data_IF_819844767737
#
_entry.id   IF_819844767737
#
_cell.length_a   1.000
_cell.length_b   1.000
_cell.length_c   1.000
_cell.angle_alpha   90.00
_cell.angle_beta   90.00
_cell.angle_gamma   90.00
#
_symmetry.space_group_name_H-M   'P 1'
#
loop_
_entity.id
_entity.type
_entity.pdbx_description
1 polymer ?
#
# COMPACT_ATOMS: atom_id res chain seq x y z
N UNK A 1 11.72 -41.11 -35.48
CA UNK A 1 11.21 -39.61 -35.29
C UNK A 1 11.83 -38.79 -33.62
N UNK A 2 12.26 -37.76 -33.70
CA UNK A 2 13.03 -37.26 -32.72
C UNK A 2 12.27 -35.80 -32.39
N UNK A 3 11.63 -35.86 -31.00
CA UNK A 3 10.90 -34.51 -31.11
C UNK A 3 11.75 -33.57 -30.16
N UNK A 4 12.14 -32.44 -31.40
CA UNK A 4 13.39 -31.20 -30.75
C UNK A 4 11.79 -30.35 -29.68
N UNK A 5 12.55 -30.08 -28.88
CA UNK A 5 11.72 -28.94 -27.62
C UNK A 5 11.96 -27.44 -28.56
N UNK A 6 10.88 -26.87 -28.11
CA UNK A 6 11.84 -25.26 -28.80
C UNK A 6 12.23 -24.44 -27.34
N UNK A 7 13.82 -24.16 -27.73
CA UNK A 7 14.56 -23.39 -27.40
C UNK A 7 14.09 -21.96 -27.30
N UNK A 8 13.47 -21.55 -25.94
CA UNK A 8 12.82 -20.04 -26.22
C UNK A 8 13.75 -19.61 -24.98
N UNK A 9 14.57 -18.44 -26.57
CA UNK A 9 16.30 -17.79 -25.88
C UNK A 9 15.20 -16.78 -25.06
N UNK A 10 15.43 -16.43 -23.79
CA UNK A 10 15.29 -15.50 -23.06
C UNK A 10 16.67 -13.95 -23.58
N UNK A 11 16.10 -13.37 -24.39
CA UNK A 11 17.02 -12.16 -24.66
C UNK A 11 16.91 -11.09 -23.35
N UNK A 12 18.06 -11.05 -22.78
CA UNK A 12 18.66 -10.60 -21.91
C UNK A 12 18.79 -8.97 -22.54
N UNK A 13 18.23 -8.37 -22.45
CA UNK A 13 17.96 -6.85 -22.24
C UNK A 13 18.89 -6.61 -21.57
N UNK A 14 20.37 -6.19 -21.82
CA UNK A 14 21.23 -5.03 -21.10
C UNK A 14 20.54 -3.72 -20.82
N UNK A 15 19.98 -3.20 -19.93
CA UNK A 15 19.51 -1.89 -19.88
C UNK A 15 20.96 -0.87 -20.05
N UNK A 16 21.30 -0.88 -20.78
CA UNK A 16 22.28 0.58 -20.27
C UNK A 16 22.22 1.43 -19.67
N UNK A 17 23.15 2.23 -18.89
CA UNK A 17 22.73 2.93 -17.99
C UNK A 17 22.41 4.32 -18.76
N UNK A 18 20.44 4.71 -18.62
CA UNK A 18 20.44 5.65 -19.08
C UNK A 18 20.72 6.92 -18.13
N UNK A 19 21.37 8.03 -18.66
CA UNK A 19 21.76 9.05 -18.18
C UNK A 19 20.97 9.79 -16.93
N UNK A 20 21.79 9.94 -15.78
CA UNK A 20 21.12 10.09 -14.55
C UNK A 20 20.38 11.46 -14.91
N UNK A 21 19.10 11.35 -14.52
CA UNK A 21 17.62 12.18 -14.71
C UNK A 21 18.35 13.49 -13.12
N UNK A 22 17.68 14.83 -14.03
CA UNK A 22 18.23 15.93 -13.16
C UNK A 22 17.17 16.61 -13.42
N UNK A 23 16.37 17.81 -12.25
CA UNK A 23 15.56 18.50 -12.01
C UNK A 23 15.44 18.13 -10.18
N UNK A 24 14.22 19.46 -10.26
CA UNK A 24 13.67 19.97 -8.75
C UNK A 24 13.37 18.10 -7.91
N UNK A 25 12.65 17.17 -8.57
CA UNK A 25 11.70 16.42 -8.21
C UNK A 25 12.68 15.51 -7.73
N UNK A 26 14.17 15.32 -8.72
CA UNK A 26 14.92 13.80 -8.71
C UNK A 26 15.26 13.68 -7.52
N UNK A 27 15.44 12.54 -7.18
CA UNK A 27 16.13 11.76 -5.81
C UNK A 27 16.99 10.45 -6.25
N UNK A 28 18.17 11.34 -7.00
CA UNK A 28 19.18 10.08 -7.53
C UNK A 28 20.29 10.25 -6.88
N UNK A 29 20.58 11.47 -5.57
CA UNK A 29 22.03 10.90 -4.96
C UNK A 29 21.14 10.70 -3.23
N UNK A 30 22.00 9.82 -2.60
CA UNK A 30 21.92 9.64 -1.61
C UNK A 30 21.81 10.92 -0.57
N UNK A 31 20.87 11.30 0.40
CA UNK A 31 21.15 12.77 1.40
C UNK A 31 22.68 12.17 2.41
N UNK A 32 23.77 13.10 2.50
CA UNK A 32 24.43 12.78 3.53
C UNK A 32 24.03 12.24 5.03
N UNK A 33 24.73 11.07 5.45
CA UNK A 33 24.53 10.43 6.79
C UNK A 33 23.33 9.22 6.48
N UNK A 34 22.93 8.91 5.33
CA UNK A 34 21.97 7.93 4.78
C UNK A 34 22.99 6.58 4.78
N UNK A 35 21.98 6.37 4.94
CA UNK A 35 22.04 4.52 5.30
C UNK A 35 21.72 4.09 3.50
N UNK A 36 22.71 3.72 2.84
CA UNK A 36 22.71 3.58 1.08
C UNK A 36 22.46 1.83 0.85
N UNK A 37 21.71 1.42 0.36
CA UNK A 37 21.60 0.37 -0.41
C UNK A 37 21.29 0.30 -1.89
N UNK A 38 22.26 -0.71 -2.43
CA UNK A 38 22.59 -1.05 -3.49
C UNK A 38 23.09 -2.27 -4.11
N UNK A 39 22.27 -3.25 -4.69
CA UNK A 39 22.17 -4.03 -4.98
C UNK A 39 23.59 -4.60 -5.80
N UNK A 40 24.06 -3.76 -6.99
CA UNK A 40 25.13 -3.70 -7.62
C UNK A 40 26.32 -3.64 -6.56
N UNK A 41 26.30 -2.79 -5.63
CA UNK A 41 27.62 -2.14 -4.65
C UNK A 41 28.36 -1.59 -5.66
N UNK A 42 28.37 -0.90 -6.26
CA UNK A 42 28.87 0.89 -6.72
C UNK A 42 29.15 1.17 -6.04
N UNK A 43 27.73 1.97 -5.33
CA UNK A 43 28.05 2.69 -4.32
C UNK A 43 28.66 2.66 -3.08
N UNK A 44 30.28 3.20 -2.58
CA UNK A 44 31.10 3.08 -2.06
C UNK A 44 30.77 2.86 -0.51
N UNK A 45 30.38 1.90 -0.03
CA UNK A 45 30.44 1.92 1.66
C UNK A 45 28.42 1.34 1.74
N UNK A 46 27.80 1.10 0.58
CA UNK A 46 26.49 0.80 0.71
C UNK A 46 26.50 -0.90 1.15
N UNK A 47 25.10 -1.04 1.52
CA UNK A 47 25.12 -2.58 1.52
C UNK A 47 24.11 -3.15 0.39
N UNK A 48 24.26 -4.01 0.14
CA UNK A 48 23.75 -5.37 -1.06
C UNK A 48 22.39 -5.45 -0.97
N UNK A 49 21.82 -5.37 -0.20
CA UNK A 49 20.49 -5.59 0.59
C UNK A 49 19.74 -4.82 1.52
N UNK A 50 18.39 -4.74 1.59
CA UNK A 50 17.46 -3.82 2.23
C UNK A 50 18.05 -4.14 3.63
N UNK A 51 17.44 -5.64 4.22
CA UNK A 51 17.63 -5.92 5.36
C UNK A 51 18.86 -5.73 5.46
N UNK A 52 20.24 -5.44 4.93
CA UNK A 52 21.49 -5.61 5.86
C UNK A 52 21.55 -3.98 5.92
N UNK A 53 20.95 -3.11 5.06
CA UNK A 53 20.68 -1.50 5.51
C UNK A 53 20.09 -1.31 6.59
N UNK A 54 18.40 -2.12 6.82
CA UNK A 54 17.82 -1.66 8.06
C UNK A 54 18.79 -2.18 9.07
N UNK A 55 19.23 -3.28 9.14
CA UNK A 55 20.28 -3.54 10.56
C UNK A 55 21.39 -3.17 10.94
N UNK A 56 21.61 -1.64 10.03
CA UNK A 56 22.34 -0.51 10.34
C UNK A 56 21.49 0.61 11.36
N UNK A 57 19.90 0.77 10.98
CA UNK A 57 19.06 1.61 11.86
C UNK A 57 19.72 1.44 13.24
N UNK A 58 19.68 2.93 14.15
CA UNK A 58 19.57 2.97 15.13
C UNK A 58 18.37 2.65 15.93
N UNK A 59 18.21 1.26 16.43
CA UNK A 59 17.09 1.44 17.39
C UNK A 59 17.08 2.30 19.06
N UNK A 60 18.16 3.18 19.55
CA UNK A 60 17.98 3.68 21.23
C UNK A 60 17.58 5.03 21.02
N UNK A 61 18.28 5.56 19.58
CA UNK A 61 18.48 7.23 19.36
C UNK A 61 18.41 7.33 17.61
N UNK A 62 18.24 8.75 18.10
CA UNK A 62 18.57 9.43 16.75
C UNK A 62 17.35 8.86 15.11
N UNK A 63 17.31 10.04 14.17
CA UNK A 63 16.67 9.93 12.92
C UNK A 63 17.51 8.99 11.98
N UNK A 64 16.77 8.31 11.33
CA UNK A 64 17.79 7.93 10.18
C UNK A 64 16.91 7.75 8.53
N UNK A 65 17.63 7.98 7.88
CA UNK A 65 17.54 7.95 6.30
C UNK A 65 17.75 6.50 5.55
N UNK A 66 16.96 5.89 5.08
CA UNK A 66 17.84 4.25 4.35
C UNK A 66 17.32 4.81 2.59
N UNK A 67 18.10 5.05 2.15
CA UNK A 67 18.41 5.12 0.62
C UNK A 67 18.52 4.32 -0.12
N UNK A 68 17.54 3.91 -1.42
CA UNK A 68 17.72 2.66 -2.04
C UNK A 68 18.15 2.93 -3.25
N UNK A 69 18.68 2.45 -3.94
CA UNK A 69 19.60 2.85 -5.33
C UNK A 69 18.56 1.96 -6.49
N UNK A 70 19.09 2.49 -7.84
CA UNK A 70 18.30 1.57 -8.37
C UNK A 70 17.86 -0.20 -8.28
N UNK A 71 17.15 -0.48 -8.63
CA UNK A 71 16.85 -1.98 -8.75
C UNK A 71 16.00 -3.19 -7.97
N UNK A 72 16.22 -4.37 -8.32
CA UNK A 72 14.83 -5.04 -7.70
C UNK A 72 15.58 -6.17 -6.69
N UNK A 73 15.43 -5.88 -4.88
CA UNK A 73 15.41 -6.23 -4.30
C UNK A 73 14.80 -7.64 -3.64
N UNK A 74 15.12 -8.89 -3.84
CA UNK A 74 14.28 -10.04 -3.78
C UNK A 74 14.18 -10.79 -2.38
N UNK A 75 13.60 -10.08 -1.49
CA UNK A 75 13.95 -10.27 0.22
C UNK A 75 12.71 -9.95 0.97
N UNK A 76 12.94 -10.43 2.35
CA UNK A 76 11.49 -10.10 2.89
C UNK A 76 12.23 -8.58 3.74
N UNK A 77 11.76 -7.74 4.11
CA UNK A 77 13.00 -6.64 4.81
C UNK A 77 11.36 -6.58 6.25
N UNK A 78 11.95 -6.27 7.17
CA UNK A 78 11.20 -6.27 8.55
C UNK A 78 11.79 -4.95 9.09
N UNK A 79 11.24 -3.94 9.40
CA UNK A 79 11.77 -3.00 9.82
C UNK A 79 11.31 -2.70 11.51
N UNK A 80 12.28 -3.11 12.31
CA UNK A 80 11.89 -3.12 13.87
C UNK A 80 11.40 -1.91 14.26
N UNK A 81 10.58 -2.41 15.65
CA UNK A 81 10.31 -0.69 16.18
C UNK A 81 11.84 0.08 16.38
N UNK A 82 11.51 1.42 16.07
CA UNK A 82 12.52 2.63 16.36
C UNK A 82 12.05 3.45 17.29
N UNK A 83 13.03 3.89 18.39
CA UNK A 83 12.94 5.36 18.97
C UNK A 83 12.78 6.58 18.03
N UNK A 84 14.00 6.90 17.33
CA UNK A 84 13.80 8.15 16.18
C UNK A 84 12.87 7.57 14.81
N UNK A 85 13.12 8.73 14.20
CA UNK A 85 12.01 9.05 12.88
C UNK A 85 12.65 7.98 11.51
N UNK A 86 12.17 7.52 10.78
CA UNK A 86 12.66 6.88 9.63
C UNK A 86 12.08 7.44 8.33
N UNK A 87 13.44 8.21 7.48
CA UNK A 87 12.86 7.91 6.24
C UNK A 87 13.02 7.04 5.04
N UNK A 88 12.48 6.25 4.20
CA UNK A 88 12.52 5.24 3.37
C UNK A 88 12.52 6.06 2.14
N UNK A 89 13.66 6.08 1.18
CA UNK A 89 13.56 6.84 -0.38
C UNK A 89 14.17 5.84 -1.21
N UNK A 90 13.35 5.56 -2.18
CA UNK A 90 14.10 4.75 -3.44
C UNK A 90 14.40 5.68 -3.98
N UNK A 91 15.56 5.67 -4.96
CA UNK A 91 15.64 6.20 -6.15
C UNK A 91 14.87 6.55 -7.47
N UNK A 92 14.52 7.81 -7.60
CA UNK A 92 13.61 8.02 -8.69
C UNK A 92 13.96 9.57 -9.49
N UNK A 93 13.94 9.31 -10.86
CA UNK A 93 13.42 10.50 -11.43
C UNK A 93 12.61 11.87 -11.31
N UNK A 94 11.53 11.53 -10.83
CA UNK A 94 10.51 12.38 -9.89
C UNK A 94 9.71 12.05 -8.67
N UNK A 95 9.76 12.53 -7.96
CA UNK A 95 9.43 12.39 -6.48
C UNK A 95 7.70 12.42 -6.32
N UNK A 96 7.51 13.04 -7.61
CA UNK A 96 5.94 13.11 -7.31
C UNK A 96 4.99 11.84 -8.15
N UNK A 97 5.66 11.42 -8.62
CA UNK A 97 5.19 10.50 -9.28
C UNK A 97 5.50 8.91 -9.12
N UNK A 98 4.73 7.67 -9.04
CA UNK A 98 4.57 6.58 -8.47
C UNK A 98 5.24 5.50 -9.79
N UNK A 99 5.42 6.77 -11.29
CA UNK A 99 5.39 6.19 -12.40
C UNK A 99 7.35 5.93 -12.52
N UNK A 100 7.66 7.08 -12.29
CA UNK A 100 9.19 7.02 -12.06
C UNK A 100 9.87 6.19 -11.20
N UNK A 101 9.20 5.47 -10.22
CA UNK A 101 9.88 4.78 -8.89
C UNK A 101 10.90 3.49 -9.78
N UNK A 102 12.65 4.01 -9.64
CA UNK A 102 13.06 2.86 -10.04
C UNK A 102 13.61 1.69 -9.32
N UNK A 103 13.23 1.61 -7.77
CA UNK A 103 13.45 0.25 -6.95
C UNK A 103 12.30 -0.39 -6.60
N UNK A 104 12.36 -1.69 -6.65
CA UNK A 104 11.25 -2.36 -6.26
C UNK A 104 11.71 -3.46 -4.98
N UNK A 105 10.91 -3.64 -3.84
CA UNK A 105 11.50 -4.84 -3.29
C UNK A 105 10.20 -5.85 -3.37
N UNK A 106 10.80 -6.90 -3.44
CA UNK A 106 9.29 -8.38 -3.99
C UNK A 106 10.03 -9.16 -3.58
N UNK A 107 8.82 -10.55 -3.06
CA UNK A 107 8.83 -11.48 -2.47
C UNK A 107 7.52 -12.34 -2.94
N UNK A 108 7.51 -13.40 -3.37
CA UNK A 108 6.35 -14.36 -3.36
C UNK A 108 6.55 -15.26 -1.81
N UNK A 109 4.80 -15.15 -1.18
CA UNK A 109 4.89 -15.92 -0.06
C UNK A 109 3.34 -15.77 0.37
N UNK A 110 2.61 -16.72 0.05
CA UNK A 110 1.43 -16.78 0.98
C UNK A 110 0.82 -17.53 2.17
N UNK A 111 -0.14 -17.06 2.67
CA UNK A 111 -0.09 -17.90 4.32
C UNK A 111 -0.48 -19.59 3.85
N UNK A 112 -0.67 -19.77 2.74
CA UNK A 112 -0.66 -21.43 2.70
C UNK A 112 0.95 -22.18 2.72
N UNK A 113 2.14 -21.04 2.42
CA UNK A 113 3.58 -21.26 2.64
C UNK A 113 4.22 -21.51 3.64
N UNK A 114 3.57 -20.37 4.86
CA UNK A 114 3.62 -20.81 6.00
C UNK A 114 3.26 -22.03 6.75
N UNK A 115 4.50 -22.44 7.85
CA UNK A 115 4.52 -23.69 8.45
C UNK A 115 3.37 -23.38 9.15
N UNK A 116 2.67 -24.38 9.49
CA UNK A 116 1.28 -24.72 9.97
C UNK A 116 1.68 -24.76 11.38
N UNK A 117 3.00 -25.40 12.17
CA UNK A 117 3.64 -24.96 13.53
C UNK A 117 3.46 -23.43 14.22
N UNK A 118 3.28 -22.59 13.50
CA UNK A 118 3.22 -21.08 13.13
C UNK A 118 1.84 -20.21 13.33
N UNK A 119 0.77 -20.32 14.81
CA UNK A 119 0.01 -20.21 14.77
C UNK A 119 0.05 -18.45 15.00
N UNK A 120 0.91 -18.16 15.73
CA UNK A 120 1.09 -16.21 15.72
C UNK A 120 1.25 -15.87 14.90
N UNK A 121 0.48 -14.57 14.52
CA UNK A 121 1.49 -13.54 13.66
C UNK A 121 1.55 -13.43 12.43
N UNK A 122 0.69 -15.18 11.67
CA UNK A 122 1.15 -15.38 10.23
C UNK A 122 1.33 -14.33 9.23
N UNK A 123 0.47 -13.83 9.62
CA UNK A 123 0.47 -12.19 8.27
C UNK A 123 1.62 -11.67 8.44
N UNK A 124 3.16 -11.41 9.44
CA UNK A 124 4.34 -11.24 9.32
C UNK A 124 5.49 -11.87 8.35
N UNK A 125 4.60 -13.14 8.44
CA UNK A 125 5.79 -13.90 7.78
C UNK A 125 5.53 -14.17 5.76
N UNK A 126 3.94 -13.04 5.50
CA UNK A 126 3.84 -13.32 4.18
C UNK A 126 4.11 -12.08 3.82
N UNK A 127 4.20 -10.79 4.53
CA UNK A 127 4.68 -9.45 4.12
C UNK A 127 5.60 -9.79 3.80
N UNK A 128 6.04 -8.64 2.00
CA UNK A 128 7.68 -8.48 1.46
C UNK A 128 7.79 -7.03 2.76
N UNK A 129 7.26 -6.47 2.95
CA UNK A 129 7.96 -5.00 3.65
C UNK A 129 6.87 -5.24 4.58
N UNK A 130 7.68 -5.38 6.24
CA UNK A 130 6.98 -5.12 7.30
C UNK A 130 7.57 -3.49 8.55
N UNK A 131 6.72 -2.81 8.38
CA UNK A 131 6.92 -2.07 9.03
C UNK A 131 6.10 -1.72 10.73
N UNK A 132 7.37 -1.88 11.93
CA UNK A 132 6.79 -2.28 13.01
C UNK A 132 6.94 -0.67 13.82
N UNK A 133 7.68 0.34 13.29
CA UNK A 133 8.23 1.24 13.81
C UNK A 133 7.33 2.38 13.71
N UNK A 134 6.86 3.37 14.51
CA UNK A 134 5.99 4.96 14.35
C UNK A 134 6.97 5.54 13.77
N UNK A 135 6.26 6.81 13.30
CA UNK A 135 7.04 8.17 12.58
C UNK A 135 7.87 7.22 11.14
N UNK A 136 7.42 7.11 10.26
CA UNK A 136 7.57 6.66 8.95
C UNK A 136 7.27 7.18 8.02
N UNK A 137 8.40 7.57 7.07
CA UNK A 137 8.15 8.20 5.66
C UNK A 137 8.31 7.19 5.14
N UNK A 138 8.10 6.63 3.67
CA UNK A 138 8.11 5.97 2.75
C UNK A 138 7.99 6.96 1.41
N UNK A 139 9.05 7.04 0.50
CA UNK A 139 9.38 7.48 -0.86
C UNK A 139 9.59 6.87 -1.98
N UNK A 140 8.23 6.78 -2.85
CA UNK A 140 9.26 6.32 -4.48
C UNK A 140 9.35 4.71 -4.96
N UNK A 141 9.01 4.37 -3.59
CA UNK A 141 9.23 2.68 -3.19
C UNK A 141 8.06 2.08 -4.10
N UNK A 142 8.13 1.10 -4.82
CA UNK A 142 7.55 -0.06 -5.06
C UNK A 142 8.08 -1.51 -4.21
N UNK A 143 6.73 -2.04 -3.59
CA UNK A 143 7.07 -3.16 -3.08
C UNK A 143 5.96 -4.30 -3.31
N UNK A 144 6.12 -5.56 -3.82
CA UNK A 144 5.10 -6.33 -4.66
C UNK A 144 5.04 -7.35 -3.44
N UNK A 145 4.37 -8.26 -3.47
CA UNK A 145 3.82 -9.48 -3.57
C UNK A 145 3.64 -10.60 -4.31
N UNK A 146 4.51 -11.37 -5.04
CA UNK A 146 4.03 -11.88 -6.49
C UNK A 146 3.61 -13.14 -6.38
N UNK A 147 3.04 -13.84 -5.24
CA UNK A 147 2.57 -14.89 -5.26
C UNK A 147 1.21 -15.65 -5.78
N UNK A 148 0.56 -14.67 -6.22
CA UNK A 148 -0.45 -14.34 -7.17
C UNK A 148 -1.77 -14.76 -6.49
N UNK A 149 -2.56 -15.50 -7.26
CA UNK A 149 -3.85 -15.77 -6.65
C UNK A 149 -3.73 -17.24 -5.85
N UNK A 150 -3.29 -17.32 -5.03
CA UNK A 150 -3.05 -18.63 -3.83
C UNK A 150 -3.42 -18.22 -3.14
N UNK A 151 -4.20 -17.61 -2.34
CA UNK A 151 -4.49 -17.25 -0.80
C UNK A 151 -3.89 -15.70 -0.55
N UNK A 152 -3.98 -15.47 0.69
CA UNK A 152 -3.42 -14.15 1.41
C UNK A 152 -1.78 -14.09 0.92
N UNK A 153 -1.33 -13.03 0.18
CA UNK A 153 -0.20 -13.01 0.54
C UNK A 153 0.57 -11.15 0.66
N UNK A 154 0.97 -10.71 1.56
CA UNK A 154 0.75 -9.92 1.92
C UNK A 154 1.93 -8.83 1.24
N UNK A 155 1.67 -7.63 0.86
CA UNK A 155 2.97 -7.22 0.28
C UNK A 155 3.82 -5.95 1.37
N UNK A 156 2.67 -4.79 1.54
CA UNK A 156 3.24 -3.91 2.42
C UNK A 156 2.16 -4.28 3.91
N UNK A 157 3.08 -4.47 4.85
CA UNK A 157 2.14 -4.14 6.78
C UNK A 157 2.53 -3.28 7.25
N UNK A 158 1.92 -2.04 7.67
CA UNK A 158 2.27 -1.08 8.51
C UNK A 158 1.67 -1.33 9.66
N UNK A 159 2.29 -1.54 11.01
CA UNK A 159 1.88 -1.99 12.56
C UNK A 159 2.27 -1.02 13.05
N UNK A 160 2.39 0.21 13.04
CA UNK A 160 2.66 1.30 13.99
C UNK A 160 1.68 2.30 13.78
N UNK A 161 2.43 3.83 14.25
CA UNK A 161 1.60 4.98 14.07
C UNK A 161 2.43 6.34 13.06
N UNK A 162 1.55 7.15 12.97
CA UNK A 162 2.63 8.00 11.69
C UNK A 162 3.08 7.63 10.81
N UNK A 163 2.26 7.21 9.77
CA UNK A 163 2.75 6.65 8.36
C UNK A 163 2.63 7.39 7.06
N UNK A 164 3.45 8.32 6.44
CA UNK A 164 3.11 8.93 5.66
C UNK A 164 3.84 8.00 4.40
N UNK A 165 3.08 7.73 3.03
CA UNK A 165 3.83 6.95 1.93
C UNK A 165 3.31 7.70 0.75
N UNK A 166 3.96 8.32 -0.11
CA UNK A 166 4.55 8.95 -0.79
C UNK A 166 4.66 8.48 -2.78
N UNK A 167 3.87 8.79 -3.65
CA UNK A 167 4.75 8.00 -4.78
C UNK A 167 5.04 6.36 -4.63
N UNK A 168 4.21 5.65 -3.63
CA UNK A 168 4.79 4.35 -3.59
C UNK A 168 4.03 3.33 -4.87
N UNK A 169 4.30 2.81 -5.31
CA UNK A 169 3.41 1.11 -6.01
C UNK A 169 3.40 0.47 -4.85
N UNK A 170 2.37 -0.71 -4.85
CA UNK A 170 2.16 -1.59 -4.15
C UNK A 170 0.94 -2.48 -4.72
N UNK A 171 1.81 -3.64 -4.62
CA UNK A 171 1.55 -4.29 -5.72
C UNK A 171 0.94 -6.27 -5.24
N UNK A 172 0.11 -6.57 -5.24
CA UNK A 172 -0.02 -8.38 -4.98
C UNK A 172 -1.85 -8.63 -5.92
N UNK A 173 -2.01 -9.47 -4.60
CA UNK A 173 -3.65 -10.12 -5.37
C UNK A 173 -4.57 -9.90 -4.02
N UNK A 174 -4.32 -10.88 -3.10
CA UNK A 174 -5.29 -10.99 -2.13
C UNK A 174 -4.30 -10.05 -0.95
N UNK A 175 -5.14 -9.42 -0.16
CA UNK A 175 -4.38 -8.71 0.97
C UNK A 175 -2.79 -8.27 0.92
N UNK A 176 -3.15 -6.99 -0.46
CA UNK A 176 -1.70 -6.43 -1.12
C UNK A 176 -1.49 -5.74 0.24
N UNK A 177 -2.22 -4.62 1.09
CA UNK A 177 -2.14 -3.90 1.86
C UNK A 177 -2.55 -4.00 3.09
N UNK A 178 -1.42 -4.95 3.83
CA UNK A 178 -2.16 -4.95 5.53
C UNK A 178 -2.42 -3.46 6.58
N UNK A 179 -3.02 -2.04 6.01
CA UNK A 179 -3.44 -0.65 6.69
C UNK A 179 -3.41 -1.24 8.14
N UNK A 180 -3.08 -1.84 9.25
CA UNK A 180 -3.25 -2.58 10.22
C UNK A 180 -3.85 -1.28 11.46
N UNK A 181 -2.20 -0.39 11.49
CA UNK A 181 -2.41 0.62 12.72
C UNK A 181 -1.89 1.89 12.11
N UNK A 182 -2.27 2.70 12.86
CA UNK A 182 -2.49 4.56 12.37
C UNK A 182 -2.15 5.57 13.41
N UNK A 183 -2.00 6.46 12.87
CA UNK A 183 -2.91 6.73 12.13
C UNK A 183 -1.87 6.92 10.73
N UNK A 184 -2.40 6.91 9.59
CA UNK A 184 -1.65 6.39 7.67
C UNK A 184 -1.85 7.48 6.85
N UNK A 185 -1.34 8.30 6.46
CA UNK A 185 -1.46 9.04 4.82
C UNK A 185 -0.69 8.31 3.81
N UNK A 186 -1.47 7.63 2.69
CA UNK A 186 -0.86 7.71 1.34
C UNK A 186 -1.40 8.56 0.89
N UNK A 187 -0.59 8.64 -0.12
CA UNK A 187 -0.64 9.73 -0.77
C UNK A 187 0.00 9.90 -2.43
N UNK A 188 -0.72 10.15 -3.46
CA UNK A 188 -0.32 9.57 -4.40
C UNK A 188 0.36 8.78 -5.28
N UNK A 189 -0.04 7.44 -4.51
CA UNK A 189 0.24 5.87 -4.61
C UNK A 189 -0.50 5.21 -5.48
N UNK A 190 0.17 4.15 -5.57
CA UNK A 190 -0.20 3.03 -6.54
C UNK A 190 -0.82 2.11 -5.83
N UNK A 191 -1.98 1.42 -5.71
CA UNK A 191 -2.15 0.44 -4.75
C UNK A 191 -2.90 -0.66 -5.62
N UNK A 192 -2.65 -1.85 -5.76
CA UNK A 192 -3.51 -2.75 -6.87
C UNK A 192 -3.67 -4.69 -6.29
N UNK A 193 -4.87 -5.08 -6.60
CA UNK A 193 -4.98 -6.44 -5.91
C UNK A 193 -6.72 -6.74 -6.51
N UNK A 194 -7.11 -8.03 -5.63
CA UNK A 194 -8.51 -8.48 -6.66
C UNK A 194 -8.82 -8.89 -4.93
N UNK A 195 -9.09 -8.98 -3.66
CA UNK A 195 -9.63 -9.65 -2.88
C UNK A 195 -8.78 -8.84 -1.87
N UNK A 196 -9.85 -8.15 -0.95
CA UNK A 196 -9.57 -7.40 0.34
C UNK A 196 -7.94 -7.18 0.09
N UNK A 197 -7.90 -6.75 -0.64
CA UNK A 197 -6.63 -5.88 -0.94
C UNK A 197 -5.67 -4.84 -0.61
N UNK A 198 -6.93 -3.55 0.24
CA UNK A 198 -6.48 -2.80 1.33
C UNK A 198 -7.70 -3.49 2.71
N UNK A 199 -6.91 -3.54 3.47
CA UNK A 199 -7.73 -4.39 4.70
C UNK A 199 -6.80 -3.94 5.89
N UNK A 200 -7.49 -4.63 7.30
CA UNK A 200 -6.79 -4.16 8.68
C UNK A 200 -7.71 -3.53 9.49
N UNK A 201 -7.85 -3.73 10.86
CA UNK A 201 -8.05 -3.65 11.92
C UNK A 201 -8.47 -2.45 13.09
N UNK A 202 -7.42 -1.47 13.03
CA UNK A 202 -7.63 -0.59 14.11
C UNK A 202 -6.78 1.09 13.21
N UNK A 203 -6.37 1.15 12.67
CA UNK A 203 -5.93 2.24 11.56
C UNK A 203 -6.75 3.36 11.33
N UNK A 204 -6.53 4.60 11.55
CA UNK A 204 -7.48 5.78 11.04
C UNK A 204 -6.52 5.81 9.94
N UNK A 205 -6.84 5.86 8.39
CA UNK A 205 -6.02 6.05 7.18
C UNK A 205 -7.19 6.92 6.32
N UNK A 206 -6.05 7.33 5.90
CA UNK A 206 -6.47 9.05 4.54
C UNK A 206 -5.69 8.12 3.20
N UNK A 207 -6.24 8.01 2.28
CA UNK A 207 -5.76 8.03 0.84
C UNK A 207 -6.07 9.04 0.08
N UNK A 208 -5.07 9.89 -0.31
CA UNK A 208 -5.21 10.95 -0.62
C UNK A 208 -4.56 11.11 -2.34
N UNK A 209 -5.65 10.92 -3.80
CA UNK A 209 -5.36 10.83 -4.59
C UNK A 209 -4.61 9.69 -5.52
N UNK A 210 -5.10 8.67 -4.06
CA UNK A 210 -4.17 7.31 -5.08
C UNK A 210 -5.20 7.07 -5.96
N UNK A 211 -4.01 6.24 -7.11
CA UNK A 211 -4.70 4.96 -7.80
C UNK A 211 -5.01 3.43 -7.25
N UNK A 212 -6.28 3.31 -7.63
CA UNK A 212 -6.59 1.85 -6.71
C UNK A 212 -7.07 1.00 -8.14
N UNK A 213 -6.12 -0.15 -8.34
CA UNK A 213 -6.55 -1.18 -9.38
C UNK A 213 -6.80 -2.26 -9.27
N UNK A 214 -8.36 -2.50 -9.21
CA UNK A 214 -8.48 -3.53 -9.49
C UNK A 214 -8.23 -4.53 -10.27
N UNK A 215 -7.32 -5.56 -10.73
CA UNK A 215 -6.64 -6.73 -11.53
C UNK A 215 -7.60 -8.01 -11.49
N UNK A 216 -8.83 -8.07 -10.65
CA UNK A 216 -9.39 -9.26 -10.42
C UNK A 216 -10.94 -9.17 -9.68
N UNK A 217 -11.59 -10.46 -9.83
CA UNK A 217 -13.12 -10.53 -9.14
C UNK A 217 -12.84 -10.12 -7.52
N UNK A 218 -13.13 -9.39 -6.99
CA UNK A 218 -13.56 -8.96 -5.40
C UNK A 218 -13.18 -7.28 -4.67
N UNK A 219 -13.35 -7.48 -3.10
CA UNK A 219 -13.22 -6.64 -3.33
C UNK A 219 -12.29 -5.38 -2.67
N UNK A 220 -12.20 -4.45 -2.93
CA UNK A 220 -10.75 -3.28 -2.53
C UNK A 220 -10.77 -3.50 -1.14
N UNK A 221 -11.83 -2.90 -0.20
CA UNK A 221 -11.28 -2.68 0.98
C UNK A 221 -12.10 -4.15 1.84
N UNK A 222 -11.39 -4.49 2.90
CA UNK A 222 -11.85 -5.11 3.87
C UNK A 222 -11.30 -4.65 5.37
N UNK A 223 -11.94 -3.72 5.83
CA UNK A 223 -12.15 -2.73 7.04
C UNK A 223 -12.56 -3.65 8.44
N UNK A 224 -11.86 -4.12 9.10
CA UNK A 224 -11.70 -4.92 10.43
C UNK A 224 -12.45 -4.19 11.52
N UNK A 225 -12.87 -3.41 11.71
CA UNK A 225 -13.36 -2.45 13.32
C UNK A 225 -14.70 -3.26 13.49
N UNK A 226 -14.09 -3.34 15.00
CA UNK A 226 -14.75 -4.88 15.59
C UNK A 226 -16.18 -4.06 16.43
N UNK A 227 -16.00 -3.03 16.97
CA UNK A 227 -16.90 -2.27 17.87
C UNK A 227 -16.55 -0.52 17.87
N UNK A 228 -17.30 -0.25 18.51
CA UNK A 228 -17.48 0.94 18.80
C UNK A 228 -16.44 2.16 19.33
N UNK A 229 -15.45 1.05 20.69
CA UNK A 229 -13.85 1.86 20.78
C UNK A 229 -12.99 1.74 19.79
N UNK A 230 -13.19 0.59 19.01
CA UNK A 230 -11.98 0.87 17.73
C UNK A 230 -12.29 1.68 17.10
N UNK A 231 -11.16 2.94 16.83
CA UNK A 231 -11.12 3.95 16.11
C UNK A 231 -10.92 3.84 14.16
N UNK A 232 -11.05 2.24 13.87
CA UNK A 232 -10.65 2.41 12.48
C UNK A 232 -11.19 2.91 11.06
N UNK A 233 -11.13 3.81 10.57
CA UNK A 233 -11.63 3.91 9.31
C UNK A 233 -10.77 4.48 8.07
N UNK A 234 -11.06 4.39 6.95
CA UNK A 234 -10.84 4.15 6.01
C UNK A 234 -10.98 5.36 5.12
N UNK A 235 -10.41 6.17 4.69
CA UNK A 235 -11.07 7.84 3.54
C UNK A 235 -10.52 7.16 2.19
N UNK A 236 -10.74 7.35 1.45
CA UNK A 236 -10.67 7.57 -0.03
C UNK A 236 -10.92 9.09 -0.66
N UNK A 237 -10.03 9.56 -0.53
CA UNK A 237 -10.16 11.21 -0.84
C UNK A 237 -9.48 11.26 -2.54
N UNK A 238 -10.29 11.58 -3.40
CA UNK A 238 -10.06 11.91 -4.92
C UNK A 238 -9.28 10.77 -5.59
N UNK A 239 -9.61 9.73 -4.86
CA UNK A 239 -8.51 8.33 -5.44
C UNK A 239 -9.51 8.58 -7.32
N UNK A 240 -8.63 7.40 -7.97
CA UNK A 240 -9.16 6.89 -9.51
C UNK A 240 -9.42 5.16 -8.78
N UNK A 241 -10.56 4.74 -9.32
CA UNK A 241 -11.04 3.49 -8.89
C UNK A 241 -11.01 2.82 -10.69
N UNK A 242 -10.16 1.96 -11.23
CA UNK A 242 -10.01 1.02 -12.45
C UNK A 242 -9.91 0.23 -12.40
N UNK A 243 -9.85 -0.80 -13.74
CA UNK A 243 -9.60 -1.98 -13.68
C UNK A 243 -10.18 -2.28 -15.04
N UNK A 244 -9.60 -4.07 -15.44
CA UNK A 244 -9.72 -4.29 -17.03
C UNK A 244 -11.47 -4.59 -17.21
N UNK A 245 -12.43 -5.01 -16.16
CA UNK A 245 -13.33 -5.81 -16.74
C UNK A 245 -14.72 -5.02 -15.73
N UNK A 246 -15.66 -4.19 -16.41
CA UNK A 246 -16.77 -3.63 -16.10
C UNK A 246 -17.82 -4.51 -14.66
N UNK A 247 -17.91 -4.09 -13.37
CA UNK A 247 -18.27 -4.78 -12.22
C UNK A 247 -17.85 -5.47 -11.71
N UNK A 248 -16.38 -5.84 -11.78
CA UNK A 248 -15.51 -6.49 -11.37
C UNK A 248 -15.39 -6.60 -10.21
N UNK A 249 -15.20 -5.08 -9.12
CA UNK A 249 -14.72 -4.81 -7.98
C UNK A 249 -15.92 -4.00 -7.02
N UNK A 250 -15.81 -4.60 -5.96
CA UNK A 250 -17.03 -4.04 -4.68
C UNK A 250 -16.11 -3.11 -4.36
N UNK A 251 -16.52 -1.92 -3.58
CA UNK A 251 -15.36 -0.86 -2.98
C UNK A 251 -15.24 -1.54 -1.59
N UNK A 252 -16.08 -2.24 -1.23
CA UNK A 252 -15.28 -2.98 0.09
C UNK A 252 -16.17 -4.40 0.83
N UNK A 253 -16.21 -4.84 1.33
CA UNK A 253 -17.10 -5.86 2.41
C UNK A 253 -16.15 -5.60 3.74
N UNK A 254 -17.32 -5.98 4.95
CA UNK A 254 -17.16 -5.80 6.52
C UNK A 254 -16.17 -7.13 6.38
N UNK A 255 -14.73 -7.17 7.33
CA UNK A 255 -14.29 -8.14 7.90
C UNK A 255 -14.75 -8.25 9.48
N UNK A 256 -14.95 -7.41 9.61
CA UNK A 256 -16.18 -7.41 11.24
C UNK A 256 -17.13 -6.62 11.55
N UNK A 257 -17.98 -6.56 12.46
CA UNK A 257 -19.59 -6.36 11.75
C UNK A 257 -19.40 -4.48 12.38
N UNK A 258 -18.31 -3.99 12.49
CA UNK A 258 -18.45 -2.58 13.00
C UNK A 258 -17.78 -1.40 11.69
N UNK A 259 -17.29 -2.16 10.39
CA UNK A 259 -16.52 -1.76 9.08
C UNK A 259 -16.80 -0.53 9.28
N UNK A 260 -15.62 0.32 8.82
CA UNK A 260 -15.94 2.05 8.54
C UNK A 260 -15.01 2.30 6.99
N UNK A 261 -15.85 2.50 6.05
CA UNK A 261 -15.08 2.56 4.72
C UNK A 261 -15.55 4.16 4.28
N UNK A 262 -15.16 4.92 3.56
CA UNK A 262 -15.76 6.42 2.76
C UNK A 262 -14.73 5.81 1.61
N UNK A 263 -15.50 6.48 0.27
CA UNK A 263 -15.02 6.79 -0.97
C UNK A 263 -15.77 8.14 -0.97
N UNK A 264 -14.54 9.03 -1.22
CA UNK A 264 -14.80 10.77 -1.61
C UNK A 264 -14.43 11.37 -2.60
N UNK A 265 -15.31 12.20 -3.36
CA UNK A 265 -14.19 13.03 -4.53
C UNK A 265 -13.72 12.21 -5.75
N UNK A 266 -14.22 11.17 -5.88
CA UNK A 266 -13.25 9.96 -6.24
C UNK A 266 -13.64 9.80 -7.55
N UNK A 267 -12.57 9.21 -8.83
CA UNK A 267 -13.06 8.58 -10.21
C UNK A 267 -13.64 7.10 -9.74
N UNK A 268 -14.56 6.78 -10.16
CA UNK A 268 -15.00 5.57 -10.01
C UNK A 268 -15.53 4.80 -11.21
N UNK A 269 -14.49 4.43 -12.15
CA UNK A 269 -14.65 3.70 -13.44
C UNK A 269 -15.90 2.59 -13.44
N UNK A 270 -16.16 2.22 -14.63
CA UNK A 270 -17.10 1.07 -14.77
C UNK A 270 -16.97 -0.56 -14.22
N UNK A 271 -15.52 -0.65 -14.05
CA UNK A 271 -15.11 -1.68 -12.66
C UNK A 271 -15.86 -1.75 -11.30
N UNK A 272 -16.19 -0.65 -11.09
CA UNK A 272 -17.19 -0.86 -9.58
C UNK A 272 -18.50 -1.21 -9.92
N UNK A 273 -18.73 -2.44 -9.01
CA UNK A 273 -20.01 -2.93 -9.18
C UNK A 273 -20.84 -2.41 -8.97
N UNK A 274 -22.83 -2.47 -9.79
CA UNK A 274 -23.48 -1.67 -9.03
C UNK A 274 -23.81 -1.50 -7.85
N UNK A 275 -23.80 -2.62 -7.47
CA UNK A 275 -23.97 -2.94 -5.83
C UNK A 275 -23.41 -1.97 -4.25
N UNK A 276 -21.79 -1.87 -5.25
CA UNK A 276 -20.85 -1.26 -4.59
C UNK A 276 -20.38 -1.81 -3.48
N UNK A 277 -21.21 -2.47 -2.68
CA UNK A 277 -20.55 -3.03 -1.28
C UNK A 277 -20.57 -4.75 -1.18
N UNK A 278 -20.21 -5.32 -1.06
CA UNK A 278 -20.81 -6.61 -0.73
C UNK A 278 -20.82 -7.55 0.72
N UNK A 279 -21.70 -7.80 1.17
CA UNK A 279 -21.80 -8.69 2.32
C UNK A 279 -20.22 -9.25 2.88
N UNK A 280 -19.96 -9.60 4.31
CA UNK A 280 -19.24 -11.07 3.93
C UNK A 280 -19.85 -11.90 3.61
N UNK A 281 -18.56 -13.20 3.31
CA UNK A 281 -19.10 -14.62 3.10
C UNK A 281 -19.98 -15.23 4.52
N UNK A 282 -20.71 -15.30 4.32
CA UNK A 282 -21.90 -16.08 5.29
C UNK A 282 -22.74 -15.50 6.37
N UNK A 283 -22.24 -13.91 6.57
CA UNK A 283 -23.02 -13.02 7.59
C UNK A 283 -23.56 -11.90 7.33
N UNK A 284 -24.84 -11.87 7.56
CA UNK A 284 -25.88 -11.19 7.52
C UNK A 284 -25.80 -9.73 8.39
N UNK A 285 -25.00 -9.41 9.34
CA UNK A 285 -24.70 -8.41 10.26
C UNK A 285 -23.89 -7.20 9.47
N UNK A 286 -24.75 -6.67 9.18
CA UNK A 286 -25.13 -5.14 8.54
C UNK A 286 -24.81 -4.05 9.14
N UNK A 287 -25.74 -4.20 10.53
CA UNK A 287 -26.47 -3.17 11.08
C UNK A 287 -25.79 -1.98 11.51
N UNK A 288 -24.23 -2.14 12.09
CA UNK A 288 -22.61 -1.49 11.91
C UNK A 288 -22.33 -0.72 11.54
N UNK A 289 -22.55 -1.00 10.45
CA UNK A 289 -21.90 -1.02 9.33
C UNK A 289 -21.29 0.43 8.56
N UNK A 290 -20.60 1.20 8.34
CA UNK A 290 -20.74 2.90 8.08
C UNK A 290 -19.95 2.51 6.57
N UNK A 291 -20.46 2.33 5.39
CA UNK A 291 -19.74 2.26 4.61
C UNK A 291 -20.85 3.46 3.19
N UNK A 292 -19.89 4.49 2.63
CA UNK A 292 -20.41 5.94 2.06
C UNK A 292 -19.94 6.57 1.24
N UNK A 293 -20.54 7.22 0.62
CA UNK A 293 -19.83 8.02 -0.79
C UNK A 293 -20.12 8.97 -0.64
N UNK A 294 -19.31 10.01 -1.17
CA UNK A 294 -19.69 11.83 -1.43
C UNK A 294 -19.07 12.32 -2.49
N UNK A 295 -19.94 12.54 -3.34
CA UNK A 295 -19.25 13.69 -4.37
C UNK A 295 -18.41 12.66 -5.14
N UNK A 296 -18.58 11.41 -5.67
CA UNK A 296 -17.82 10.60 -6.56
C UNK A 296 -18.40 10.69 -7.92
N UNK A 297 -17.41 10.58 -9.11
CA UNK A 297 -17.92 10.58 -10.24
C UNK A 297 -17.00 9.62 -11.19
N UNK A 298 -17.38 9.33 -12.41
CA UNK A 298 -17.77 8.26 -13.58
C UNK A 298 -18.43 7.30 -13.42
N UNK A 299 -18.13 6.30 -14.49
CA UNK A 299 -19.29 5.24 -14.93
C UNK A 299 -19.99 4.52 -13.79
N UNK A 300 -18.70 4.27 -12.74
CA UNK A 300 -19.08 2.94 -11.67
C UNK A 300 -19.69 3.97 -10.11
N UNK A 301 -19.71 5.56 -10.34
CA UNK A 301 -20.28 6.22 -9.44
C UNK A 301 -21.94 6.13 -8.73
N UNK A 302 -22.79 5.81 -9.69
CA UNK A 302 -24.30 5.70 -10.03
C UNK A 302 -24.64 5.11 -8.60
N UNK A 303 -25.25 5.61 -7.69
CA UNK A 303 -25.77 4.94 -6.12
C UNK A 303 -26.93 4.47 -6.33
N UNK A 304 -27.95 4.61 -7.26
CA UNK A 304 -29.70 3.80 -7.52
C UNK A 304 -29.65 2.50 -7.20
N UNK A 305 -28.96 1.89 -7.49
CA UNK A 305 -28.29 0.26 -6.87
C UNK A 305 -27.80 0.14 -5.85
N UNK A 306 -26.98 0.48 -5.11
CA UNK A 306 -25.89 0.19 -4.25
C UNK A 306 -27.05 -0.73 -2.96
N UNK A 307 -26.26 -1.49 -2.00
CA UNK A 307 -26.90 -2.25 -1.64
C UNK A 307 -27.50 -1.37 -0.12
N UNK A 308 -28.84 -1.68 0.75
CA UNK A 308 -29.11 -0.92 1.37
C UNK A 308 -28.75 -0.58 2.45
N UNK A 309 -27.38 -1.18 2.93
CA UNK A 309 -26.44 -0.82 4.11
C UNK A 309 -25.92 -0.03 4.13
N UNK A 310 -25.36 0.35 2.95
CA UNK A 310 -24.42 1.41 2.31
C UNK A 310 -25.55 3.00 2.06
N UNK A 311 -24.50 4.30 2.16
CA UNK A 311 -25.15 5.15 2.19
C UNK A 311 -24.42 6.30 1.38
N UNK A 312 -25.18 7.91 1.43
CA UNK A 312 -24.37 8.81 0.99
C UNK A 312 -23.99 9.74 2.10
N UNK A 313 -22.95 10.52 2.31
CA UNK A 313 -22.72 11.68 3.09
C UNK A 313 -23.19 12.59 2.26
N UNK A 314 -23.28 14.06 3.47
CA UNK A 314 -24.34 15.68 2.56
C UNK A 314 -22.84 16.63 2.89
N UNK A 315 -21.45 16.20 3.89
CA UNK A 315 -20.54 16.67 3.49
C UNK A 315 -19.56 15.45 3.63
N UNK A 316 -18.46 15.87 2.60
CA UNK A 316 -17.06 14.96 3.03
C UNK A 316 -16.26 14.87 4.54
N UNK A 317 -15.82 13.90 5.03
CA UNK A 317 -14.87 13.42 5.87
C UNK A 317 -13.61 14.56 5.69
N UNK A 318 -13.43 15.53 7.01
CA UNK A 318 -12.74 16.25 7.09
C UNK A 318 -11.00 15.20 7.32
N UNK A 319 -10.16 15.62 6.77
CA UNK A 319 -8.60 15.22 6.79
C UNK A 319 -8.43 14.70 8.44
N UNK A 320 -8.90 15.87 9.07
CA UNK A 320 -8.30 16.43 10.66
C UNK A 320 -8.85 15.11 11.17
N UNK A 321 -10.12 14.88 10.69
CA UNK A 321 -10.79 13.75 11.74
C UNK A 321 -10.18 12.39 11.37
N UNK A 322 -9.65 11.68 10.27
CA UNK A 322 -9.02 10.85 10.31
C UNK A 322 -7.21 10.91 11.05
N UNK A 323 -6.45 11.80 10.57
CA UNK A 323 -5.22 12.48 10.84
C UNK A 323 -4.94 13.18 12.14
N UNK A 324 -5.75 14.07 12.65
CA UNK A 324 -5.94 14.51 13.62
C UNK A 324 -5.90 16.19 13.36
N UNK A 325 -6.14 17.49 14.28
CA UNK A 325 -6.27 18.38 13.72
C UNK A 325 -4.80 19.02 13.64
N UNK A 326 -3.62 18.36 14.35
CA UNK A 326 -2.41 19.24 13.85
C UNK A 326 -1.38 18.96 13.32
N UNK A 327 -2.37 18.11 11.95
CA UNK A 327 -1.36 16.86 11.03
C UNK A 327 -0.75 17.58 9.61
N UNK A 328 -1.07 18.45 9.60
CA UNK A 328 -0.21 19.67 8.46
C UNK A 328 1.14 20.20 9.05
N UNK A 329 1.00 19.93 10.29
CA UNK A 329 2.56 20.53 11.06
C UNK A 329 3.48 19.09 11.97
N UNK A 330 2.73 18.01 11.39
CA UNK A 330 3.15 16.35 11.84
C UNK A 330 4.31 15.92 11.05
N UNK A 331 5.58 15.97 11.50
CA UNK A 331 6.59 15.20 10.48
C UNK A 331 6.20 14.38 9.89
N UNK A 332 5.34 13.57 10.18
CA UNK A 332 5.18 12.51 9.01
C UNK A 332 4.22 12.83 8.04
N UNK A 333 3.57 13.51 7.85
CA UNK A 333 3.11 14.30 6.91
C UNK A 333 4.11 14.97 5.90
N UNK A 334 3.47 15.65 4.35
CA UNK A 334 4.48 15.76 3.77
C UNK A 334 3.40 16.61 2.62
N UNK A 335 2.95 18.17 2.85
CA UNK A 335 1.89 18.72 2.08
C UNK A 335 2.11 18.35 0.70
N UNK A 336 3.24 18.58 0.20
CA UNK A 336 3.91 18.74 -1.08
C UNK A 336 2.68 17.81 -2.02
N UNK A 337 2.29 16.26 -1.75
CA UNK A 337 1.61 15.44 -1.79
C UNK A 337 0.46 15.48 -1.40
N UNK A 338 -0.17 16.45 -1.01
CA UNK A 338 -1.58 16.61 -0.89
C UNK A 338 -2.45 17.61 -2.33
#
# INVERSE_FOLDING_TARGET
MQFLAPLVALACLIAGAEGACTGPNARTTPPPGAIVVDITGSYRGSFKTVSAGVAKLSTATGDSTLFLMPGIYKEKVTVPPLKGKLVIQGYTCDTTSYSANQVTITRAMAQKDVPASITKNRNDYTATVLLKSSNVKVYNLNVANTAGNVGQAIALKVDGANYGLYACKLMGYQDTLYANKGPALFAKSYINGAIDFVFGLYAKTWFESCHIESIGNGCITANGRTDNSNPSEYVFNNARVFGSKPGQAFLGRPWRPYARVVFQNSDLSDVVNPAGWQKWNGDNNTGNVYFKEFNNRGAGAATNKRVPFSGKLQKPVAIAEILGQGYESAWWVDKSFM
#
